data_IF_352230846747
#
_entry.id   IF_352230846747
#
_cell.length_a   1.000
_cell.length_b   1.000
_cell.length_c   1.000
_cell.angle_alpha   90.00
_cell.angle_beta   90.00
_cell.angle_gamma   90.00
#
_symmetry.space_group_name_H-M   'P 1'
#
loop_
_entity.id
_entity.type
_entity.pdbx_description
1 polymer ?
#
# COMPACT_ATOMS: atom_id res chain seq x y z
N UNK A 1 -14.70 -22.80 -7.66
CA UNK A 1 -13.93 -22.47 -6.27
C UNK A 1 -13.91 -20.93 -6.43
N UNK A 2 -14.24 -20.72 -4.71
CA UNK A 2 -14.64 -19.55 -4.48
C UNK A 2 -13.70 -18.18 -4.74
N UNK A 3 -13.96 -16.83 -4.86
CA UNK A 3 -13.11 -16.44 -5.59
C UNK A 3 -11.60 -15.48 -4.53
N UNK A 4 -11.18 -15.44 -5.46
CA UNK A 4 -9.63 -14.88 -4.35
C UNK A 4 -10.57 -13.92 -2.85
N UNK A 5 -9.31 -13.71 -1.66
CA UNK A 5 -9.56 -13.27 -0.82
C UNK A 5 -8.88 -11.24 -1.02
N UNK A 6 -10.26 -10.71 -0.93
CA UNK A 6 -8.85 -9.25 -0.70
C UNK A 6 -8.64 -8.92 0.59
N UNK A 7 -7.16 -8.01 0.26
CA UNK A 7 -6.10 -8.35 1.45
C UNK A 7 -6.38 -6.64 1.43
N UNK A 8 -6.67 -5.51 2.58
CA UNK A 8 -6.40 -4.42 3.37
C UNK A 8 -5.57 -4.04 3.93
N UNK A 9 -4.70 -3.18 4.24
CA UNK A 9 -3.97 -2.27 5.49
C UNK A 9 -4.30 -1.37 5.77
N UNK A 10 -4.57 -1.32 7.08
CA UNK A 10 -5.45 -0.56 7.98
C UNK A 10 -4.74 0.35 8.38
N UNK A 11 -3.56 1.50 8.17
CA UNK A 11 -2.32 2.31 8.78
C UNK A 11 -1.38 2.33 7.61
N UNK A 12 -0.42 3.33 7.69
CA UNK A 12 0.27 3.90 7.25
C UNK A 12 1.51 4.37 7.39
N UNK A 13 2.06 4.24 8.93
CA UNK A 13 3.29 4.46 9.50
C UNK A 13 4.77 3.55 9.03
N UNK A 14 5.64 3.37 9.78
CA UNK A 14 6.98 2.88 9.33
C UNK A 14 6.48 1.71 8.99
N UNK A 15 5.68 0.75 10.27
CA UNK A 15 5.56 -0.70 9.87
C UNK A 15 4.05 -1.15 9.16
N UNK A 16 2.82 -0.25 8.96
CA UNK A 16 2.44 -0.30 7.96
C UNK A 16 2.95 -0.69 6.52
N UNK A 17 3.90 0.49 5.90
CA UNK A 17 4.62 0.42 4.65
C UNK A 17 5.71 -0.74 4.92
N UNK A 18 6.45 -1.45 5.91
CA UNK A 18 7.13 -2.15 6.00
C UNK A 18 6.46 -3.66 5.56
N UNK A 19 5.34 -3.63 6.13
CA UNK A 19 4.36 -4.89 6.18
C UNK A 19 3.79 -5.15 4.73
N UNK A 20 3.28 -3.71 4.50
CA UNK A 20 2.70 -3.44 2.40
C UNK A 20 3.54 -4.25 1.77
N UNK A 21 4.99 -3.66 1.76
CA UNK A 21 5.21 -5.14 0.64
C UNK A 21 6.00 -6.25 1.08
N UNK A 22 5.68 -6.86 2.14
CA UNK A 22 5.64 -8.06 2.12
C UNK A 22 4.70 -8.65 1.88
N UNK A 23 3.39 -7.81 1.97
CA UNK A 23 2.02 -8.81 2.42
C UNK A 23 1.96 -7.97 0.24
N UNK A 24 2.69 -7.61 -0.26
CA UNK A 24 2.36 -7.07 -1.57
C UNK A 24 2.95 -8.19 -2.35
N UNK A 25 4.10 -8.56 -2.02
CA UNK A 25 4.57 -9.62 -2.30
C UNK A 25 3.99 -11.09 -2.20
N UNK A 26 3.90 -11.30 -1.91
CA UNK A 26 2.83 -12.64 -1.19
C UNK A 26 1.83 -12.91 -1.89
N UNK A 27 0.75 -11.73 -1.91
CA UNK A 27 -0.36 -11.52 -2.95
C UNK A 27 -0.26 -12.20 -3.90
N UNK A 28 0.86 -11.88 -4.86
CA UNK A 28 1.03 -12.15 -6.14
C UNK A 28 1.41 -13.68 -6.07
N UNK A 29 2.26 -14.00 -5.14
CA UNK A 29 2.61 -15.93 -5.20
C UNK A 29 1.34 -16.59 -5.07
N UNK A 30 0.54 -15.90 -4.17
CA UNK A 30 -0.74 -17.39 -3.49
C UNK A 30 -2.13 -16.92 -4.11
N UNK A 31 -2.45 -17.75 -4.99
CA UNK A 31 -3.66 -17.99 -5.63
C UNK A 31 -4.76 -17.68 -5.07
N UNK A 32 -4.84 -18.05 -3.43
CA UNK A 32 -5.95 -17.95 -2.47
C UNK A 32 -6.30 -16.38 -2.28
N UNK A 33 -5.54 -15.58 -2.58
CA UNK A 33 -5.56 -14.02 -2.75
C UNK A 33 -5.56 -13.30 -4.46
N UNK A 34 -6.63 -11.94 -3.74
CA UNK A 34 -6.66 -11.40 -4.91
C UNK A 34 -4.78 -10.29 -5.31
N UNK A 35 -4.79 -9.98 -6.39
CA UNK A 35 -3.22 -9.83 -6.31
C UNK A 35 -2.73 -8.32 -5.74
N UNK A 36 -4.12 -7.50 -6.09
CA UNK A 36 -4.15 -6.12 -5.06
C UNK A 36 -4.37 -6.04 -3.90
N UNK A 37 -3.53 -5.53 -3.49
CA UNK A 37 -3.79 -5.00 -1.81
C UNK A 37 -4.24 -3.23 -1.70
N UNK A 38 -5.28 -3.15 -1.36
CA UNK A 38 -5.45 -1.90 -0.27
C UNK A 38 -4.69 -1.73 0.57
N UNK A 39 -4.30 0.30 0.56
CA UNK A 39 -3.63 0.40 1.89
C UNK A 39 -4.57 1.53 2.27
N UNK A 40 -5.04 1.93 3.51
CA UNK A 40 -5.79 3.33 3.91
C UNK A 40 -4.60 4.27 4.44
N UNK A 41 -4.11 5.04 4.03
CA UNK A 41 -3.34 6.20 4.07
C UNK A 41 -4.18 7.23 4.77
N UNK A 42 -3.75 7.28 6.07
CA UNK A 42 -3.99 8.78 6.89
C UNK A 42 -3.82 9.94 6.14
N UNK A 43 -4.52 11.04 5.71
CA UNK A 43 -4.42 12.15 4.91
C UNK A 43 -3.59 13.03 5.43
N UNK A 44 -1.96 13.82 5.09
CA UNK A 44 -0.93 14.24 5.39
C UNK A 44 -0.47 15.08 4.68
N UNK A 45 0.41 16.10 4.67
CA UNK A 45 0.80 16.93 3.49
C UNK A 45 2.27 16.76 4.21
N UNK A 46 3.02 16.59 2.68
CA UNK A 46 4.31 16.23 2.62
C UNK A 46 4.81 17.40 2.03
N UNK A 47 6.03 17.86 1.70
CA UNK A 47 6.31 18.59 0.73
C UNK A 47 5.20 19.31 -0.09
N UNK A 48 4.58 20.06 0.79
CA UNK A 48 2.96 20.54 0.00
C UNK A 48 2.10 19.67 -1.14
N UNK A 49 2.77 18.01 -1.04
CA UNK A 49 1.48 17.39 -2.18
C UNK A 49 1.12 16.47 -0.79
N UNK A 50 -0.04 15.68 -1.29
CA UNK A 50 -0.48 14.63 -0.29
C UNK A 50 -0.18 13.49 0.06
N UNK A 51 0.29 13.08 0.81
CA UNK A 51 1.27 11.77 1.42
C UNK A 51 0.71 10.26 0.30
N UNK A 52 -0.48 10.45 0.51
CA UNK A 52 -1.33 9.46 -0.09
C UNK A 52 -1.44 9.54 -1.88
N UNK A 53 -1.03 10.74 -2.43
CA UNK A 53 -0.93 11.18 -3.75
C UNK A 53 0.27 10.58 -4.07
N UNK A 54 1.55 11.40 -2.86
CA UNK A 54 3.17 10.78 -3.33
C UNK A 54 3.27 8.71 -3.29
N UNK A 55 2.89 8.81 -2.43
CA UNK A 55 2.33 6.93 -1.94
C UNK A 55 2.10 6.62 -3.59
N UNK A 56 0.80 7.00 -4.51
CA UNK A 56 0.54 6.39 -5.44
C UNK A 56 0.98 6.56 -6.46
N UNK A 57 2.12 7.76 -6.73
CA UNK A 57 2.86 7.75 -7.83
C UNK A 57 4.24 7.26 -7.92
N UNK A 58 4.83 7.55 -6.71
CA UNK A 58 6.18 7.36 -6.10
C UNK A 58 6.55 5.47 -5.97
N UNK A 59 4.89 4.79 -5.67
CA UNK A 59 4.88 3.85 -4.99
C UNK A 59 6.23 3.86 -3.74
N UNK A 60 5.74 5.09 -3.18
CA UNK A 60 7.21 5.20 -1.94
C UNK A 60 6.33 6.08 -0.58
N UNK A 61 6.15 5.76 0.78
CA UNK A 61 6.45 6.37 1.83
C UNK A 61 7.30 7.27 2.38
N UNK A 62 7.47 8.41 1.37
CA UNK A 62 8.57 9.19 1.75
C UNK A 62 8.71 9.71 3.13
N UNK A 63 7.93 9.58 4.38
CA UNK A 63 7.38 10.45 5.53
C UNK A 63 7.98 8.51 6.24
N UNK A 64 7.43 7.79 6.06
CA UNK A 64 7.94 6.40 7.46
C UNK A 64 8.56 5.59 6.85
N UNK A 65 9.16 5.66 5.58
CA UNK A 65 9.63 4.62 5.00
C UNK A 65 10.36 5.66 3.64
N UNK A 66 11.31 5.95 3.90
CA UNK A 66 12.01 6.89 2.65
C UNK A 66 13.26 5.61 2.58
N UNK A 67 13.38 5.42 1.30
CA UNK A 67 14.12 5.28 0.15
C UNK A 67 13.91 3.69 0.03
N UNK A 68 12.70 3.50 0.08
CA UNK A 68 12.09 1.48 -0.19
C UNK A 68 10.89 1.75 -0.92
N UNK A 69 10.46 1.43 -2.01
CA UNK A 69 9.87 0.94 -2.62
C UNK A 69 8.70 -0.05 -2.52
N UNK A 70 7.08 0.31 -2.55
CA UNK A 70 6.18 -0.70 -2.65
C UNK A 70 5.76 -0.98 -3.34
N UNK A 71 5.48 -2.46 -3.63
CA UNK A 71 5.24 -3.01 -4.71
C UNK A 71 3.63 -2.48 -5.82
N UNK A 72 3.83 -2.25 -6.94
CA UNK A 72 2.87 -1.57 -7.81
C UNK A 72 1.11 -1.85 -7.18
N UNK A 73 1.62 -3.46 -6.85
CA UNK A 73 -0.09 -4.05 -6.82
C UNK A 73 -0.57 -3.17 -4.95
N UNK A 74 0.24 -3.02 -4.42
CA UNK A 74 -0.28 -1.61 -3.48
C UNK A 74 -0.35 -0.45 -3.67
N UNK A 75 -1.84 -0.47 -3.55
CA UNK A 75 -2.31 0.81 -3.90
C UNK A 75 -3.20 1.43 -2.88
N UNK A 76 -3.26 2.83 -2.71
CA UNK A 76 -4.04 3.42 -1.77
C UNK A 76 -5.48 3.35 -2.07
N UNK A 77 -6.23 3.22 -0.57
CA UNK A 77 -7.74 3.70 -1.07
C UNK A 77 -8.22 5.12 -1.20
N UNK A 78 -8.21 5.58 -2.51
CA UNK A 78 -9.36 6.50 -2.10
C UNK A 78 -10.58 6.14 -1.57
N UNK A 79 -10.92 6.98 -1.02
CA UNK A 79 -12.70 7.18 -0.38
C UNK A 79 -13.26 8.14 -1.50
N UNK A 80 -14.69 7.75 -2.19
CA UNK A 80 -15.00 7.96 -3.04
C UNK A 80 -15.41 9.30 -2.81
#
# INVERSE_FOLDING_TARGET
MAAPLKVCIVGSGNWGSAIARIIGDNVRSLHRFASTVKMWVFEETVNGQKLSDIINTEHENVKYLPGYKLPDNVVRHKPK
#
